data_IF_294466138451
#
_entry.id   IF_294466138451
#
_cell.length_a   1.000
_cell.length_b   1.000
_cell.length_c   1.000
_cell.angle_alpha   90.00
_cell.angle_beta   90.00
_cell.angle_gamma   90.00
#
_symmetry.space_group_name_H-M   'P 1'
#
loop_
_entity.id
_entity.type
_entity.pdbx_description
1 polymer ?
#
# COMPACT_ATOMS: atom_id res chain seq x y z
N UNK A 1 -46.16 -44.01 40.42
CA UNK A 1 -44.34 -44.48 40.15
C UNK A 1 -44.44 -43.53 41.08
N UNK A 2 -43.28 -43.58 41.82
CA UNK A 2 -42.54 -42.74 42.76
C UNK A 2 -41.51 -42.47 41.93
N UNK A 3 -41.05 -41.19 42.57
CA UNK A 3 -40.21 -40.19 41.88
C UNK A 3 -38.84 -40.96 41.80
N UNK A 4 -38.52 -41.30 43.23
CA UNK A 4 -37.21 -41.98 43.50
C UNK A 4 -37.20 -43.26 42.70
N UNK A 5 -38.10 -43.98 41.94
CA UNK A 5 -37.94 -45.22 41.08
C UNK A 5 -37.64 -44.53 39.80
N UNK A 6 -38.36 -43.83 39.40
CA UNK A 6 -37.76 -43.26 37.96
C UNK A 6 -36.25 -42.73 38.14
N UNK A 7 -36.02 -41.41 39.35
CA UNK A 7 -34.12 -41.26 39.17
C UNK A 7 -33.13 -42.51 39.32
N UNK A 8 -33.67 -43.52 40.26
CA UNK A 8 -32.77 -45.13 40.07
C UNK A 8 -32.54 -45.72 38.81
N UNK A 9 -33.36 -45.34 37.80
CA UNK A 9 -33.54 -46.26 36.40
C UNK A 9 -33.18 -45.06 35.44
N UNK A 10 -32.76 -43.75 35.64
CA UNK A 10 -31.66 -42.87 35.22
C UNK A 10 -30.53 -43.18 35.56
N UNK A 11 -29.98 -43.21 36.79
CA UNK A 11 -28.96 -43.37 37.28
C UNK A 11 -28.46 -44.72 36.43
N UNK A 12 -29.26 -45.78 36.39
CA UNK A 12 -29.06 -46.88 35.66
C UNK A 12 -28.52 -46.75 34.17
N UNK A 13 -29.38 -46.38 33.56
CA UNK A 13 -29.05 -45.67 31.88
C UNK A 13 -27.74 -45.38 32.03
N UNK A 14 -27.37 -43.97 32.39
CA UNK A 14 -25.88 -43.83 32.67
C UNK A 14 -25.09 -44.58 32.87
N UNK A 15 -24.81 -44.94 34.20
CA UNK A 15 -23.84 -46.16 34.35
C UNK A 15 -23.79 -47.03 33.49
N UNK A 16 -24.93 -47.56 32.89
CA UNK A 16 -24.72 -48.46 31.58
C UNK A 16 -24.08 -47.93 30.38
N UNK A 17 -24.30 -46.74 30.33
CA UNK A 17 -23.55 -45.75 28.86
C UNK A 17 -22.41 -45.36 29.28
N UNK A 18 -22.00 -45.18 30.31
CA UNK A 18 -20.51 -44.66 31.00
C UNK A 18 -19.05 -45.05 30.83
N UNK A 19 -19.36 -46.61 30.44
CA UNK A 19 -18.37 -47.53 30.06
C UNK A 19 -18.31 -47.46 28.84
N UNK A 20 -18.94 -47.58 27.93
CA UNK A 20 -18.81 -47.73 26.31
C UNK A 20 -18.22 -45.64 25.95
N UNK A 21 -19.06 -44.89 26.08
CA UNK A 21 -18.23 -43.87 26.48
C UNK A 21 -17.08 -43.26 26.40
N UNK A 22 -16.40 -43.98 27.82
CA UNK A 22 -15.20 -44.19 28.28
C UNK A 22 -14.09 -44.73 27.29
N UNK A 23 -14.82 -45.73 26.68
CA UNK A 23 -14.06 -46.42 25.60
C UNK A 23 -13.91 -45.71 24.10
N UNK A 24 -14.61 -44.99 24.15
CA UNK A 24 -14.47 -44.05 22.52
C UNK A 24 -13.94 -42.95 22.86
N UNK A 25 -14.03 -42.49 24.10
CA UNK A 25 -12.72 -41.37 24.36
C UNK A 25 -11.50 -41.99 24.42
N UNK A 26 -11.06 -43.22 25.23
CA UNK A 26 -9.52 -43.96 25.11
C UNK A 26 -9.36 -44.19 23.40
N UNK A 27 -10.38 -44.58 22.66
CA UNK A 27 -9.73 -44.99 21.14
C UNK A 27 -9.54 -43.72 20.43
N UNK A 28 -10.23 -42.59 20.86
CA UNK A 28 -10.51 -41.69 20.40
C UNK A 28 -8.94 -40.63 20.67
N UNK A 29 -8.55 -40.72 21.56
CA UNK A 29 -7.29 -40.67 22.27
C UNK A 29 -5.78 -40.98 21.89
N UNK A 30 -6.10 -42.75 21.72
CA UNK A 30 -5.14 -43.42 20.67
C UNK A 30 -5.37 -42.88 19.33
N UNK A 31 -6.81 -42.68 18.59
CA UNK A 31 -6.30 -42.58 17.33
C UNK A 31 -5.63 -40.95 16.95
N UNK A 32 -5.80 -40.39 18.58
CA UNK A 32 -5.01 -39.07 18.01
C UNK A 32 -3.81 -38.74 18.39
N UNK A 33 -2.93 -39.83 19.06
CA UNK A 33 -1.26 -40.02 19.63
C UNK A 33 -0.75 -40.36 18.49
N UNK A 34 -1.68 -41.54 17.56
CA UNK A 34 -1.72 -42.13 16.43
C UNK A 34 -0.89 -41.14 15.46
N UNK A 35 -1.93 -40.39 15.30
CA UNK A 35 -2.30 -39.57 14.17
C UNK A 35 -0.94 -38.12 14.25
N UNK A 36 -0.85 -37.78 15.46
CA UNK A 36 0.38 -36.80 15.75
C UNK A 36 1.56 -37.70 15.47
N UNK A 37 1.80 -39.38 16.07
CA UNK A 37 3.46 -39.37 15.72
C UNK A 37 3.47 -40.04 14.07
N UNK A 38 2.63 -39.95 13.08
CA UNK A 38 2.68 -39.91 11.97
C UNK A 38 3.06 -38.83 11.20
N UNK A 39 2.28 -37.69 11.76
CA UNK A 39 2.35 -36.28 11.34
C UNK A 39 3.67 -35.75 11.60
N UNK A 40 4.41 -36.52 12.73
CA UNK A 40 6.14 -36.02 13.09
C UNK A 40 6.72 -36.37 12.23
N UNK A 41 6.62 -37.75 11.62
CA UNK A 41 7.57 -38.86 10.84
C UNK A 41 7.45 -37.95 9.01
N UNK A 42 6.55 -36.67 9.05
CA UNK A 42 6.55 -35.96 7.62
C UNK A 42 7.13 -34.94 7.94
N UNK A 43 8.26 -34.92 7.20
CA UNK A 43 9.26 -33.88 7.03
C UNK A 43 8.26 -32.59 6.10
N UNK A 44 7.68 -31.81 6.40
CA UNK A 44 7.55 -30.68 5.94
C UNK A 44 8.88 -29.45 5.58
N UNK A 45 8.77 -29.88 3.90
CA UNK A 45 10.40 -28.53 3.86
C UNK A 45 10.87 -27.29 4.20
N UNK A 46 9.00 -26.76 4.27
CA UNK A 46 8.57 -25.65 4.73
C UNK A 46 9.39 -25.20 6.37
N UNK A 47 9.64 -26.39 7.40
CA UNK A 47 9.83 -26.25 8.39
C UNK A 47 11.27 -26.76 8.70
N UNK A 48 11.53 -27.26 7.82
CA UNK A 48 13.43 -27.78 7.69
C UNK A 48 14.34 -27.04 7.09
N UNK A 49 13.97 -25.99 6.35
CA UNK A 49 14.60 -25.19 6.05
C UNK A 49 15.58 -24.09 6.52
N UNK A 50 16.82 -24.13 6.52
CA UNK A 50 18.13 -23.48 7.20
C UNK A 50 16.99 -21.62 7.25
N UNK A 51 17.83 -20.77 8.23
CA UNK A 51 16.87 -19.55 8.31
C UNK A 51 17.68 -18.74 7.00
N UNK A 52 18.86 -18.95 6.48
CA UNK A 52 19.40 -17.92 5.28
C UNK A 52 18.59 -18.37 4.30
N UNK A 53 18.63 -19.69 4.24
CA UNK A 53 17.61 -20.05 2.61
C UNK A 53 16.55 -19.24 2.49
N UNK A 54 15.56 -19.67 4.04
CA UNK A 54 14.00 -19.44 3.74
C UNK A 54 14.00 -17.41 3.67
N UNK A 55 15.15 -16.87 4.31
CA UNK A 55 15.49 -15.30 3.68
C UNK A 55 15.86 -15.55 2.09
N UNK A 56 16.73 -16.06 1.90
CA UNK A 56 16.98 -15.71 0.23
C UNK A 56 15.79 -16.07 -0.33
N UNK A 57 15.02 -16.82 -0.44
CA UNK A 57 13.64 -17.31 -0.71
C UNK A 57 12.51 -16.14 -0.38
N UNK A 58 12.76 -15.59 0.41
CA UNK A 58 12.00 -14.22 0.63
C UNK A 58 11.86 -13.09 -0.33
N UNK A 59 13.55 -12.87 -0.10
CA UNK A 59 14.22 -11.84 -1.33
C UNK A 59 13.61 -11.84 -2.35
N UNK A 60 13.22 -12.95 -3.20
CA UNK A 60 12.62 -13.13 -4.55
C UNK A 60 11.15 -13.12 -4.36
N UNK A 61 10.79 -13.28 -3.43
CA UNK A 61 9.27 -12.97 -3.24
C UNK A 61 8.92 -11.47 -3.03
N UNK A 62 9.97 -11.02 -2.28
CA UNK A 62 10.07 -9.13 -1.94
C UNK A 62 10.45 -8.30 -3.54
N UNK A 63 10.44 -9.10 -4.65
CA UNK A 63 10.94 -8.40 -5.66
C UNK A 63 10.16 -6.69 -5.90
N UNK A 64 11.28 -6.10 -6.09
CA UNK A 64 11.43 -4.43 -5.83
C UNK A 64 10.28 -4.03 -6.74
N UNK A 65 9.02 -3.51 -6.07
CA UNK A 65 7.87 -2.93 -6.95
C UNK A 65 8.35 -1.42 -8.25
N UNK A 66 8.19 -2.38 -9.04
CA UNK A 66 8.61 -1.08 -10.02
C UNK A 66 7.34 -0.19 -10.35
N UNK A 67 7.11 0.68 -10.59
CA UNK A 67 6.30 1.63 -10.69
C UNK A 67 5.92 2.18 -11.58
N UNK A 68 6.81 1.52 -12.91
CA UNK A 68 6.17 1.73 -14.04
C UNK A 68 5.28 0.92 -15.01
N UNK A 69 5.41 0.07 -14.13
CA UNK A 69 4.31 -1.46 -14.38
C UNK A 69 2.83 -0.70 -13.96
N UNK A 70 2.47 -0.31 -14.99
CA UNK A 70 0.84 0.09 -15.37
C UNK A 70 -0.05 -0.51 -14.54
N UNK A 71 -0.82 0.20 -14.27
CA UNK A 71 -2.12 0.22 -14.16
C UNK A 71 -3.05 -0.99 -15.01
N UNK A 72 -2.65 -2.05 -14.74
CA UNK A 72 -3.81 -2.86 -15.39
C UNK A 72 -4.92 -2.57 -14.16
N UNK A 73 -5.63 -2.83 -14.88
CA UNK A 73 -7.67 -2.32 -14.19
C UNK A 73 -7.36 -3.53 -12.89
N UNK A 74 -6.96 -4.49 -13.57
CA UNK A 74 -6.77 -5.87 -12.35
C UNK A 74 -6.30 -5.24 -11.18
N UNK A 75 -7.90 -4.82 -10.61
CA UNK A 75 -8.38 -4.81 -8.98
C UNK A 75 -7.99 -5.77 -7.61
N UNK A 76 -6.82 -6.48 -8.70
CA UNK A 76 -6.30 -7.43 -7.70
C UNK A 76 -4.50 -6.47 -7.15
N UNK A 77 -4.98 -5.54 -6.05
CA UNK A 77 -3.69 -5.44 -5.25
C UNK A 77 -2.82 -6.98 -4.37
N UNK A 78 -1.64 -6.92 -5.02
CA UNK A 78 -0.97 -8.07 -4.36
C UNK A 78 -0.66 -7.86 -3.04
N UNK A 79 -1.42 -8.91 -2.25
CA UNK A 79 -0.84 -9.06 -0.61
C UNK A 79 0.24 -8.80 -0.35
N UNK A 80 0.47 -7.79 0.44
CA UNK A 80 1.86 -7.61 1.31
C UNK A 80 2.48 -8.76 1.48
N UNK A 81 3.75 -8.85 1.11
CA UNK A 81 4.15 -10.39 1.51
C UNK A 81 4.45 -10.96 2.69
N UNK A 82 5.29 -9.79 3.70
CA UNK A 82 5.29 -9.56 4.62
C UNK A 82 4.28 -10.62 5.99
N UNK A 83 3.10 -9.74 5.89
CA UNK A 83 1.57 -10.59 6.34
C UNK A 83 1.41 -11.93 6.21
N UNK A 84 1.66 -12.00 4.71
CA UNK A 84 1.37 -13.59 4.06
C UNK A 84 2.20 -14.42 4.60
N UNK A 85 3.45 -13.84 4.64
CA UNK A 85 4.49 -15.05 4.85
C UNK A 85 4.70 -15.07 6.62
N UNK A 86 4.36 -14.32 7.19
CA UNK A 86 3.87 -14.36 8.92
C UNK A 86 2.74 -14.79 8.98
N UNK A 87 1.81 -15.04 8.65
CA UNK A 87 0.62 -16.19 8.34
C UNK A 87 0.87 -17.74 8.28
N UNK A 88 1.56 -17.95 7.93
CA UNK A 88 1.83 -19.69 7.44
C UNK A 88 2.25 -20.25 8.71
N UNK A 89 3.43 -20.22 9.25
CA UNK A 89 3.38 -20.95 10.63
C UNK A 89 4.39 -20.22 11.61
N UNK A 90 4.37 -20.77 12.76
CA UNK A 90 5.19 -19.88 13.74
C UNK A 90 6.14 -19.74 13.88
N UNK A 91 7.11 -20.41 13.13
CA UNK A 91 8.46 -20.58 12.56
C UNK A 91 8.67 -19.43 11.73
N UNK A 92 7.88 -19.38 10.77
CA UNK A 92 7.67 -18.12 9.70
C UNK A 92 7.08 -16.91 10.16
N UNK A 93 6.35 -16.64 10.92
CA UNK A 93 5.92 -15.56 11.96
C UNK A 93 7.27 -14.87 12.49
N UNK A 94 7.78 -15.58 13.37
CA UNK A 94 9.04 -15.57 14.33
C UNK A 94 9.84 -15.02 13.58
N UNK A 95 10.32 -15.49 12.29
CA UNK A 95 11.39 -14.93 10.45
C UNK A 95 10.86 -13.59 10.71
N UNK A 96 9.68 -13.84 10.22
CA UNK A 96 9.10 -12.74 9.04
C UNK A 96 9.09 -11.52 10.43
N UNK A 97 9.08 -11.44 11.54
CA UNK A 97 9.18 -10.29 12.75
C UNK A 97 10.41 -9.96 13.12
N UNK A 98 11.39 -10.55 12.85
CA UNK A 98 12.89 -10.82 13.02
C UNK A 98 13.60 -9.75 12.04
N UNK A 99 12.76 -10.03 10.98
CA UNK A 99 13.48 -9.33 9.58
C UNK A 99 12.85 -8.47 9.18
N UNK A 100 13.54 -7.40 9.99
CA UNK A 100 13.01 -5.61 9.41
C UNK A 100 12.81 -5.12 7.97
N UNK A 101 13.77 -6.24 7.20
CA UNK A 101 13.55 -5.72 5.58
C UNK A 101 12.34 -6.54 5.19
N UNK A 102 11.63 -7.12 5.26
CA UNK A 102 10.29 -7.80 4.67
C UNK A 102 9.23 -6.20 4.81
N UNK A 103 9.58 -5.36 5.83
CA UNK A 103 8.63 -4.56 6.16
C UNK A 103 9.16 -3.11 5.71
N UNK A 104 9.60 -3.36 4.74
CA UNK A 104 10.18 -1.72 4.60
C UNK A 104 9.02 -1.41 3.50
N UNK A 105 8.52 -2.28 2.73
CA UNK A 105 7.51 -2.01 2.05
C UNK A 105 6.05 -2.06 2.55
N UNK A 106 5.58 -0.48 2.63
CA UNK A 106 4.09 -0.79 2.85
C UNK A 106 2.66 -0.34 1.88
N UNK A 107 2.36 -1.34 1.48
CA UNK A 107 1.11 -1.25 0.54
C UNK A 107 -0.23 -0.91 1.59
N UNK A 108 -0.93 -0.21 1.73
CA UNK A 108 -1.81 0.12 2.47
C UNK A 108 -3.35 0.64 1.91
N UNK A 109 -4.29 -0.43 1.25
CA UNK A 109 -5.27 0.00 1.08
C UNK A 109 -6.69 0.92 2.48
N UNK A 110 -7.12 1.22 1.74
CA UNK A 110 -8.78 2.29 2.24
C UNK A 110 -9.64 1.72 2.15
N UNK A 111 -9.51 0.91 0.96
CA UNK A 111 -11.26 0.24 0.66
C UNK A 111 -12.22 -0.63 1.31
N UNK A 112 -11.22 -1.55 2.48
CA UNK A 112 -11.31 -2.40 3.08
C UNK A 112 -11.61 -2.15 4.57
N UNK A 113 -11.39 -1.31 5.18
CA UNK A 113 -10.93 -0.95 6.56
C UNK A 113 -11.29 0.06 7.00
N UNK A 114 -12.03 0.05 8.03
CA UNK A 114 -12.26 1.67 8.65
C UNK A 114 -10.96 2.18 9.03
N UNK A 115 -11.36 3.82 9.07
CA UNK A 115 -9.77 4.25 8.95
C UNK A 115 -9.12 4.35 10.14
N UNK A 116 -9.35 3.53 11.47
CA UNK A 116 -8.47 3.86 12.54
C UNK A 116 -8.26 2.56 12.57
N UNK A 117 -8.62 1.14 11.95
CA UNK A 117 -7.73 0.18 12.01
C UNK A 117 -6.77 0.54 11.03
N UNK A 118 -6.66 1.29 10.04
CA UNK A 118 -5.95 1.37 8.56
C UNK A 118 -4.45 2.19 9.79
N UNK A 119 -5.34 3.29 10.26
CA UNK A 119 -3.83 3.99 11.04
C UNK A 119 -2.93 3.25 11.83
N UNK A 120 -3.81 2.36 12.83
CA UNK A 120 -3.40 1.37 13.56
C UNK A 120 -2.70 0.21 12.86
N UNK A 121 -3.05 -0.11 11.63
CA UNK A 121 -2.24 -1.38 11.47
C UNK A 121 -0.89 -0.85 10.54
N UNK A 122 -1.01 1.11 9.88
CA UNK A 122 0.15 2.15 9.28
C UNK A 122 1.33 1.97 10.60
N UNK A 123 0.97 2.23 11.52
CA UNK A 123 1.45 2.47 12.95
C UNK A 123 2.51 1.20 12.81
N UNK A 124 1.08 0.01 13.22
CA UNK A 124 2.18 -1.33 13.73
C UNK A 124 3.50 -1.74 12.06
N UNK A 125 2.92 -1.72 11.49
CA UNK A 125 3.96 -1.71 10.14
C UNK A 125 5.46 -1.01 10.42
N UNK A 126 4.79 0.25 10.27
CA UNK A 126 6.01 1.32 10.62
C UNK A 126 6.94 1.00 11.82
N UNK A 127 6.50 0.30 13.21
CA UNK A 127 7.31 0.10 14.01
C UNK A 127 7.45 -1.42 13.47
N UNK A 128 7.76 -2.36 12.78
CA UNK A 128 8.16 -3.26 12.51
C UNK A 128 9.42 -3.16 10.84
N UNK A 129 8.87 -2.33 10.43
CA UNK A 129 10.03 -1.73 9.35
C UNK A 129 11.53 -1.08 10.04
N UNK A 130 11.37 -0.81 11.79
CA UNK A 130 12.23 -0.42 12.55
C UNK A 130 12.97 1.16 11.72
N UNK A 131 14.04 1.30 12.36
CA UNK A 131 14.42 2.71 11.73
C UNK A 131 15.63 2.62 10.45
N UNK A 132 16.50 1.62 10.28
CA UNK A 132 17.78 1.44 9.56
C UNK A 132 17.31 1.81 7.98
N UNK A 133 16.52 0.49 7.75
CA UNK A 133 16.30 0.60 6.18
C UNK A 133 15.36 1.67 5.27
N UNK A 134 15.94 2.13 4.21
CA UNK A 134 14.99 2.81 3.65
C UNK A 134 13.36 2.25 3.75
N UNK A 135 12.35 3.35 3.11
CA UNK A 135 10.47 3.03 3.62
C UNK A 135 10.08 3.44 2.04
N UNK A 136 9.56 2.50 1.17
CA UNK A 136 8.53 2.54 0.57
C UNK A 136 6.87 2.41 1.20
N UNK A 137 6.34 3.75 0.55
CA UNK A 137 5.04 3.59 1.54
C UNK A 137 4.02 3.83 0.25
N UNK A 138 2.89 3.01 -0.35
CA UNK A 138 1.74 3.06 -1.21
C UNK A 138 0.50 3.00 -0.77
N UNK A 139 0.04 4.28 -0.66
CA UNK A 139 -1.69 4.44 0.09
C UNK A 139 -2.69 4.71 -0.17
N UNK A 140 -3.36 3.82 -0.84
CA UNK A 140 -4.32 3.18 -1.94
C UNK A 140 -5.56 3.63 -1.38
N UNK A 141 -6.35 4.50 -2.46
CA UNK A 141 -8.31 4.46 -2.12
C UNK A 141 -8.44 5.78 -0.80
N UNK A 142 -7.77 6.12 -0.89
CA UNK A 142 -8.17 6.53 0.59
C UNK A 142 -8.98 8.06 -0.26
N UNK A 143 -10.37 7.87 0.50
CA UNK A 143 -11.51 8.51 0.14
C UNK A 143 -11.59 10.24 0.55
N UNK A 144 -10.72 10.38 2.03
CA UNK A 144 -11.37 11.59 2.73
C UNK A 144 -10.02 12.25 3.20
N UNK A 145 -9.96 13.44 2.70
CA UNK A 145 -8.90 14.37 3.03
C UNK A 145 -7.90 14.06 4.53
N UNK A 146 -9.31 14.14 5.30
CA UNK A 146 -8.70 13.77 7.20
C UNK A 146 -7.98 12.52 6.96
N UNK A 147 -7.97 11.61 6.81
CA UNK A 147 -7.68 10.21 6.48
C UNK A 147 -6.02 10.29 5.43
N UNK A 148 -5.97 11.02 4.64
CA UNK A 148 -4.85 11.62 4.09
C UNK A 148 -3.56 11.84 5.09
N UNK A 149 -4.56 13.43 5.55
CA UNK A 149 -4.05 13.76 6.82
C UNK A 149 -3.18 13.14 7.95
N UNK A 150 -4.11 11.81 8.35
CA UNK A 150 -3.71 10.76 9.40
C UNK A 150 -2.34 10.11 9.10
N UNK A 151 -2.92 9.83 7.55
CA UNK A 151 -1.92 8.75 7.08
C UNK A 151 -0.57 9.26 7.00
N UNK A 152 -0.39 10.75 6.54
CA UNK A 152 0.88 11.09 6.41
C UNK A 152 1.46 12.06 8.00
N UNK A 153 1.00 12.03 8.64
CA UNK A 153 1.28 12.14 10.16
C UNK A 153 1.57 11.22 10.79
N UNK A 154 1.75 9.60 10.55
CA UNK A 154 2.14 8.67 10.69
C UNK A 154 3.46 8.46 10.40
N UNK A 155 3.56 8.96 9.15
CA UNK A 155 4.99 8.90 7.92
C UNK A 155 6.05 9.87 8.78
N UNK A 156 5.79 11.30 9.70
CA UNK A 156 6.35 11.84 10.25
C UNK A 156 7.74 11.53 10.88
N UNK A 157 7.60 10.66 11.78
CA UNK A 157 8.76 9.86 12.87
C UNK A 157 10.01 9.35 11.42
N UNK A 158 9.23 8.76 10.18
CA UNK A 158 9.90 8.25 9.30
C UNK A 158 10.32 8.73 8.18
N UNK A 159 10.30 9.99 7.98
CA UNK A 159 10.43 11.23 6.71
C UNK A 159 11.86 11.20 6.58
N UNK A 160 12.93 10.66 7.08
CA UNK A 160 14.07 11.26 6.95
C UNK A 160 14.57 9.38 6.05
N UNK A 161 14.38 8.48 6.16
CA UNK A 161 14.44 7.72 5.29
C UNK A 161 12.95 6.77 4.30
N UNK A 162 12.17 7.56 4.03
CA UNK A 162 10.96 7.53 3.23
C UNK A 162 11.78 7.65 1.75
N UNK A 163 12.13 6.82 0.77
CA UNK A 163 12.60 6.62 -0.28
C UNK A 163 11.13 6.90 -1.52
N UNK A 164 10.24 6.26 -1.31
CA UNK A 164 9.31 6.50 -1.95
C UNK A 164 8.07 6.42 -1.40
N UNK A 165 6.77 7.07 -1.83
CA UNK A 165 5.67 7.54 -1.38
C UNK A 165 4.75 7.82 -2.58
N UNK A 166 3.97 6.89 -2.71
CA UNK A 166 2.32 7.29 -3.26
C UNK A 166 1.49 7.21 -2.67
N UNK A 167 0.14 7.83 -3.44
CA UNK A 167 -0.48 8.15 -2.58
C UNK A 167 -1.73 7.92 -3.87
N UNK A 168 -2.75 7.46 -3.75
CA UNK A 168 -3.63 6.91 -4.41
C UNK A 168 -5.34 7.27 -4.38
N UNK A 169 -6.02 7.95 -4.62
CA UNK A 169 -7.46 7.85 -4.70
C UNK A 169 -8.32 7.21 -5.60
N UNK A 170 -9.28 6.72 -4.82
CA UNK A 170 -10.53 5.58 -5.48
C UNK A 170 -11.31 6.31 -6.29
N UNK A 171 -10.78 6.16 -7.31
CA UNK A 171 -11.98 6.73 -9.07
C UNK A 171 -13.14 6.88 -8.65
N UNK A 172 -13.74 5.84 -7.83
CA UNK A 172 -15.73 5.95 -8.33
C UNK A 172 -16.05 6.98 -7.82
N UNK A 173 -15.17 7.77 -7.05
CA UNK A 173 -15.93 9.03 -6.29
C UNK A 173 -15.51 10.39 -7.16
N UNK A 174 -16.65 10.69 -7.76
CA UNK A 174 -16.31 11.77 -9.00
C UNK A 174 -15.83 13.28 -8.29
N UNK A 175 -15.02 12.95 -7.53
CA UNK A 175 -14.44 14.09 -7.21
C UNK A 175 -13.20 13.90 -6.20
N UNK A 176 -12.42 13.86 -7.05
CA UNK A 176 -10.49 14.14 -6.67
C UNK A 176 -10.79 14.64 -5.12
N UNK A 177 -9.92 14.35 -4.27
CA UNK A 177 -9.86 15.00 -2.93
C UNK A 177 -8.76 15.82 -3.22
N UNK A 178 -8.91 16.86 -2.33
CA UNK A 178 -7.76 18.03 -2.49
C UNK A 178 -6.74 17.66 -1.66
N UNK A 179 -5.33 17.82 -2.20
CA UNK A 179 -4.42 17.54 -1.18
C UNK A 179 -3.54 19.05 -0.67
N UNK A 180 -3.14 19.51 0.63
CA UNK A 180 -2.89 20.71 0.89
C UNK A 180 -1.55 20.73 0.70
N UNK A 181 -0.90 21.38 0.14
CA UNK A 181 0.33 21.27 0.41
C UNK A 181 1.84 21.13 1.89
N UNK A 182 0.56 21.60 2.73
CA UNK A 182 1.21 21.98 3.91
C UNK A 182 1.00 20.34 4.93
N UNK A 183 0.16 19.63 4.09
CA UNK A 183 0.27 18.44 4.52
C UNK A 183 1.18 17.29 4.47
N UNK A 184 1.95 17.55 3.66
CA UNK A 184 2.72 16.93 3.09
C UNK A 184 4.12 16.77 4.24
N UNK A 185 4.93 15.44 4.37
CA UNK A 185 6.39 15.89 4.95
C UNK A 185 7.07 16.85 3.92
N UNK A 186 7.82 17.72 5.24
CA UNK A 186 8.16 19.05 5.33
C UNK A 186 10.00 18.65 5.02
N UNK A 187 10.35 17.56 5.02
CA UNK A 187 11.61 17.02 5.01
C UNK A 187 11.43 15.65 4.20
N UNK A 188 11.62 15.26 3.17
CA UNK A 188 12.08 13.99 2.36
C UNK A 188 13.77 13.82 1.80
N UNK A 189 14.50 14.23 2.56
CA UNK A 189 16.29 14.21 1.62
C UNK A 189 16.30 12.64 1.37
N UNK A 190 15.61 11.15 1.69
CA UNK A 190 16.06 10.13 0.88
C UNK A 190 15.14 9.58 -0.58
N UNK A 191 13.61 10.69 -0.62
CA UNK A 191 12.93 11.14 -1.30
C UNK A 191 13.41 10.30 -3.16
N UNK A 192 13.05 9.22 -3.38
CA UNK A 192 13.22 9.34 -5.03
C UNK A 192 11.96 9.12 -5.76
N UNK A 193 11.23 8.70 -5.62
CA UNK A 193 9.74 8.57 -5.83
C UNK A 193 8.47 8.67 -5.37
N UNK A 194 7.94 9.97 -6.37
CA UNK A 194 6.58 10.67 -5.72
C UNK A 194 5.93 10.61 -6.61
N UNK A 195 4.17 10.16 -6.22
CA UNK A 195 3.20 9.89 -6.94
C UNK A 195 2.47 10.28 -5.99
N UNK A 196 1.51 11.62 -6.92
CA UNK A 196 0.44 11.95 -6.50
C UNK A 196 -0.56 11.93 -7.28
N UNK A 197 -0.79 11.16 -8.42
CA UNK A 197 -0.79 11.18 -9.59
C UNK A 197 -2.90 11.71 -9.76
N UNK A 198 -3.23 11.16 -8.43
CA UNK A 198 -4.81 11.05 -8.46
C UNK A 198 -5.01 12.38 -7.52
N UNK A 199 -4.97 13.16 -7.09
CA UNK A 199 -4.69 14.42 -6.29
C UNK A 199 -4.69 15.93 -6.89
N UNK A 200 -6.29 16.27 -7.17
CA UNK A 200 -5.88 17.73 -7.25
C UNK A 200 -5.07 18.67 -5.68
N UNK A 201 -4.53 19.93 -6.29
CA UNK A 201 -3.91 20.57 -5.18
C UNK A 201 -5.42 21.64 -5.09
N UNK A 202 -5.25 21.62 -4.30
CA UNK A 202 -6.57 22.62 -3.73
C UNK A 202 -5.84 24.10 -4.31
N UNK A 203 -6.82 24.95 -4.98
CA UNK A 203 -6.18 26.32 -5.53
C UNK A 203 -7.24 27.35 -4.84
N UNK A 204 -7.81 27.01 -3.81
CA UNK A 204 -8.92 27.69 -3.44
C UNK A 204 -8.27 28.22 -1.73
N UNK A 205 -7.07 28.87 -1.58
CA UNK A 205 -6.67 29.04 -0.62
C UNK A 205 -5.84 30.12 -0.76
N UNK A 206 -6.05 31.76 -0.58
CA UNK A 206 -4.95 33.04 -0.89
C UNK A 206 -3.71 32.66 -0.89
N UNK A 207 -3.20 32.35 -2.46
CA UNK A 207 -2.06 31.68 -3.00
C UNK A 207 -0.31 32.66 -2.78
N UNK A 208 -0.54 33.32 -1.88
CA UNK A 208 0.76 34.92 -2.08
C UNK A 208 1.94 34.28 -1.25
N UNK A 209 1.47 33.75 -0.33
CA UNK A 209 2.57 33.13 0.62
C UNK A 209 3.43 31.92 1.22
N UNK A 210 2.67 30.82 1.00
CA UNK A 210 3.40 29.45 1.21
C UNK A 210 3.94 29.22 0.01
N UNK A 211 5.52 29.51 -0.29
CA UNK A 211 6.48 27.98 -0.96
C UNK A 211 6.50 27.30 0.36
N UNK A 212 5.98 26.28 -0.83
CA UNK A 212 5.96 24.98 0.64
C UNK A 212 8.11 24.50 0.54
N UNK A 213 8.09 23.89 1.22
CA UNK A 213 10.16 24.00 1.58
C UNK A 213 10.21 22.77 0.72
N UNK A 214 8.93 21.74 0.18
CA UNK A 214 9.35 19.93 -0.32
C UNK A 214 9.79 20.76 -1.25
N UNK A 215 10.23 21.66 -2.34
CA UNK A 215 11.42 21.60 -3.10
C UNK A 215 13.05 21.47 -2.69
N UNK A 216 13.39 21.80 -1.53
CA UNK A 216 14.74 22.24 -0.94
C UNK A 216 15.13 21.29 -0.35
N UNK A 217 13.85 19.73 -0.01
CA UNK A 217 13.74 18.95 0.45
C UNK A 217 13.87 17.76 0.31
N UNK A 218 13.99 17.61 -1.10
CA UNK A 218 13.84 16.33 -2.08
C UNK A 218 14.93 16.22 -2.91
N UNK A 219 16.27 16.37 -2.68
CA UNK A 219 16.85 16.36 -3.86
C UNK A 219 17.65 15.32 -4.52
N UNK A 220 16.71 13.67 -3.86
CA UNK A 220 17.33 13.01 -4.64
C UNK A 220 16.11 12.32 -5.88
N UNK A 221 15.04 12.92 -5.72
CA UNK A 221 13.80 13.08 -6.23
C UNK A 221 13.82 12.81 -8.50
N UNK A 222 13.84 11.30 -8.44
CA UNK A 222 13.87 11.02 -9.90
C UNK A 222 12.96 10.78 -10.50
N UNK A 223 11.98 10.51 -10.09
CA UNK A 223 10.77 9.61 -10.50
C UNK A 223 9.55 10.76 -9.83
N UNK A 224 8.42 11.23 -10.30
CA UNK A 224 7.41 11.94 -9.86
C UNK A 224 6.65 11.99 -10.93
N UNK A 225 5.06 11.82 -10.48
CA UNK A 225 4.03 11.66 -11.05
C UNK A 225 2.96 12.86 -10.44
N UNK A 226 2.50 13.59 -10.59
CA UNK A 226 1.16 14.51 -10.17
C UNK A 226 0.32 14.97 -11.39
N UNK A 227 -0.93 14.89 -10.66
CA UNK A 227 -2.28 15.51 -11.69
C UNK A 227 -1.34 16.66 -12.63
N UNK A 228 -1.16 17.43 -12.58
CA UNK A 228 -0.62 18.38 -13.24
C UNK A 228 0.39 19.46 -13.27
N UNK A 229 1.32 19.96 -14.26
CA UNK A 229 2.59 20.32 -14.12
C UNK A 229 2.09 21.93 -13.39
N UNK A 230 1.01 22.56 -13.04
CA UNK A 230 1.04 23.10 -12.20
C UNK A 230 1.19 22.97 -10.55
N UNK A 231 0.78 21.96 -10.30
CA UNK A 231 0.87 21.13 -9.45
C UNK A 231 2.10 20.87 -9.05
N UNK A 232 2.99 20.60 -9.68
CA UNK A 232 4.44 20.21 -9.53
C UNK A 232 5.28 21.63 -8.94
N UNK A 233 4.93 22.78 -10.07
CA UNK A 233 5.45 24.37 -9.39
C UNK A 233 4.93 24.41 -8.25
N UNK A 234 3.68 23.97 -7.86
CA UNK A 234 3.22 25.13 -6.40
C UNK A 234 3.50 23.79 -5.15
N UNK A 235 3.96 22.60 -5.70
CA UNK A 235 4.87 21.91 -4.50
C UNK A 235 6.23 22.51 -4.30
N UNK A 236 6.64 23.58 -5.17
CA UNK A 236 8.06 23.75 -5.36
C UNK A 236 9.52 22.83 -6.34
N UNK A 237 9.10 22.11 -6.39
CA UNK A 237 9.97 20.87 -7.01
C UNK A 237 10.97 21.63 -8.06
N UNK A 238 10.85 22.81 -7.99
CA UNK A 238 11.77 23.48 -9.04
C UNK A 238 13.27 23.24 -9.31
N UNK A 239 13.71 22.90 -7.96
CA UNK A 239 15.10 22.74 -7.10
C UNK A 239 15.61 21.17 -7.79
N UNK A 240 14.35 20.72 -7.74
CA UNK A 240 14.68 18.66 -7.81
C UNK A 240 14.04 18.67 -9.12
N UNK A 241 13.68 19.03 -10.06
CA UNK A 241 13.59 19.30 -11.67
C UNK A 241 15.17 18.58 -12.26
N UNK A 242 15.92 19.31 -12.05
CA UNK A 242 17.24 18.78 -12.38
C UNK A 242 17.70 17.65 -12.10
N UNK A 243 16.77 16.63 -11.23
CA UNK A 243 17.55 15.27 -11.01
C UNK A 243 16.35 14.19 -11.26
N UNK A 244 15.53 14.75 -11.93
CA UNK A 244 14.07 13.99 -12.57
C UNK A 244 14.64 13.47 -13.52
N UNK A 245 14.30 11.87 -13.32
CA UNK A 245 14.52 10.92 -14.99
C UNK A 245 13.01 10.83 -15.55
N UNK A 246 12.24 10.53 -14.43
CA UNK A 246 10.74 10.19 -15.22
C UNK A 246 9.68 11.15 -14.78
N UNK A 247 8.69 11.82 -15.74
CA UNK A 247 7.55 12.68 -15.19
C UNK A 247 6.38 12.00 -16.27
N UNK A 248 5.17 12.22 -15.00
CA UNK A 248 4.02 11.89 -15.58
C UNK A 248 3.30 12.52 -14.78
N UNK A 249 2.51 13.11 -15.82
CA UNK A 249 1.39 14.24 -16.08
C UNK A 249 -0.17 13.85 -16.04
N UNK A 250 -0.63 13.95 -15.28
CA UNK A 250 -2.04 12.86 -15.52
C UNK A 250 -2.76 14.02 -16.90
N UNK A 251 -2.56 15.64 -16.51
CA UNK A 251 -3.14 16.74 -17.23
C UNK A 251 -2.06 17.19 -17.68
N UNK A 252 -1.62 17.52 -19.20
CA UNK A 252 -0.32 18.61 -19.30
C UNK A 252 -1.63 20.15 -19.90
N UNK A 253 -1.08 21.31 -19.27
CA UNK A 253 -1.12 22.36 -19.66
C UNK A 253 0.30 23.02 -20.93
N UNK A 254 0.14 23.26 -22.08
CA UNK A 254 1.38 23.67 -22.97
C UNK A 254 2.66 24.42 -21.98
N UNK A 255 1.97 25.77 -21.36
CA UNK A 255 3.09 26.70 -21.05
C UNK A 255 3.69 26.02 -19.53
N UNK A 256 3.40 25.98 -18.87
CA UNK A 256 3.23 25.06 -17.75
C UNK A 256 4.37 24.09 -17.47
N UNK A 257 4.14 22.73 -18.26
CA UNK A 257 4.73 21.75 -19.25
C UNK A 257 6.20 22.21 -19.89
N UNK A 258 6.35 23.25 -20.58
CA UNK A 258 7.26 24.13 -21.04
C UNK A 258 7.96 24.28 -20.31
N UNK A 259 8.06 25.39 -19.25
CA UNK A 259 8.62 25.49 -17.91
C UNK A 259 9.67 24.57 -17.21
N UNK A 260 8.39 23.23 -16.75
CA UNK A 260 8.87 22.35 -16.26
C UNK A 260 10.07 21.22 -17.38
N UNK A 261 9.66 20.69 -18.56
CA UNK A 261 10.32 20.54 -19.12
C UNK A 261 12.08 21.17 -19.30
N UNK A 262 11.85 22.60 -19.41
CA UNK A 262 13.31 23.27 -19.60
C UNK A 262 14.07 23.36 -18.36
N UNK A 263 14.11 22.61 -17.25
CA UNK A 263 14.11 22.82 -15.83
C UNK A 263 14.35 21.01 -15.46
N UNK A 264 14.16 20.01 -16.32
CA UNK A 264 14.07 18.87 -16.34
C UNK A 264 15.50 18.25 -17.70
N UNK A 265 17.14 18.40 -17.28
CA UNK A 265 17.57 18.45 -18.60
C UNK A 265 17.87 16.69 -18.50
N UNK A 266 17.89 16.30 -17.16
CA UNK A 266 18.06 14.52 -16.81
C UNK A 266 16.56 13.89 -17.37
N UNK A 267 15.68 14.50 -17.72
CA UNK A 267 14.55 13.35 -18.39
C UNK A 267 14.73 12.62 -19.33
N UNK A 268 14.44 11.27 -19.02
CA UNK A 268 14.26 10.33 -20.17
C UNK A 268 12.86 9.56 -20.28
N UNK A 269 12.13 10.01 -19.42
CA UNK A 269 10.75 9.38 -19.54
C UNK A 269 9.97 10.18 -19.30
N UNK A 270 9.17 10.92 -20.55
CA UNK A 270 7.72 11.51 -20.45
C UNK A 270 6.68 11.36 -20.33
N UNK A 271 5.47 10.82 -19.90
CA UNK A 271 4.17 10.55 -19.78
C UNK A 271 3.38 11.79 -19.64
N UNK A 272 2.59 11.72 -20.86
CA UNK A 272 1.75 12.60 -20.52
C UNK A 272 0.19 12.02 -20.56
N UNK A 273 -0.89 12.22 -19.75
CA UNK A 273 -1.92 11.77 -19.61
C UNK A 273 -3.17 12.65 -20.86
N UNK A 274 -4.25 12.39 -20.54
CA UNK A 274 -5.54 13.29 -21.14
C UNK A 274 -4.59 15.03 -21.20
N UNK A 275 -3.93 15.03 -22.77
CA UNK A 275 -3.72 16.58 -22.99
C UNK A 275 -5.36 16.64 -23.18
N UNK A 276 -5.66 17.85 -22.03
CA UNK A 276 -6.68 18.76 -22.26
C UNK A 276 -6.38 19.73 -23.68
N UNK A 277 -6.32 19.34 -24.95
CA UNK A 277 -6.90 19.91 -25.92
C UNK A 277 -8.10 20.64 -25.53
N UNK A 278 -8.40 21.39 -25.09
CA UNK A 278 -9.62 21.88 -24.94
C UNK A 278 -9.85 22.82 -26.07
N UNK A 279 -10.22 22.18 -26.64
CA UNK A 279 -10.67 22.44 -28.29
C UNK A 279 -11.86 23.80 -27.85
N UNK A 280 -11.05 25.24 -28.30
CA UNK A 280 -12.00 26.57 -27.95
C UNK A 280 -12.78 26.82 -28.66
N UNK A 281 -13.46 25.46 -29.51
CA UNK A 281 -14.69 25.62 -30.40
C UNK A 281 -15.91 24.56 -29.99
N UNK A 282 -16.68 25.41 -29.77
CA UNK A 282 -18.13 25.45 -30.02
C UNK A 282 -19.33 24.75 -28.53
N UNK A 283 -20.24 25.74 -27.90
CA UNK A 283 -21.31 26.18 -27.35
C UNK A 283 -22.56 25.18 -27.28
N UNK A 284 -22.38 23.43 -28.18
CA UNK A 284 -23.45 22.79 -28.53
C UNK A 284 -22.89 21.21 -27.94
N UNK A 285 -23.25 20.43 -27.14
CA UNK A 285 -23.39 19.01 -27.00
C UNK A 285 -24.23 18.30 -28.05
N UNK A 286 -23.28 18.07 -28.75
CA UNK A 286 -24.18 16.70 -29.52
C UNK A 286 -24.55 15.64 -28.30
N UNK A 287 -25.51 15.21 -28.27
CA UNK A 287 -25.56 13.60 -27.18
C UNK A 287 -25.04 12.40 -28.38
N UNK A 288 -23.80 11.98 -28.17
CA UNK A 288 -23.51 10.44 -28.55
C UNK A 288 -22.09 10.24 -28.57
N UNK A 289 -21.24 10.84 -28.50
CA UNK A 289 -19.83 10.24 -28.78
C UNK A 289 -19.33 9.82 -27.44
N UNK A 290 -18.90 8.86 -27.80
CA UNK A 290 -18.08 7.75 -26.81
C UNK A 290 -16.75 8.05 -27.18
N UNK A 291 -15.86 8.38 -25.75
CA UNK A 291 -14.71 9.18 -25.96
C UNK A 291 -13.49 7.94 -25.88
N UNK A 292 -13.07 7.67 -27.18
CA UNK A 292 -11.56 6.17 -26.53
C UNK A 292 -10.65 7.22 -26.01
N UNK A 293 -10.58 6.84 -24.89
CA UNK A 293 -8.75 7.44 -23.98
C UNK A 293 -7.52 6.56 -24.93
N UNK A 294 -6.72 7.41 -25.18
CA UNK A 294 -5.64 7.40 -26.24
C UNK A 294 -4.49 7.99 -25.27
N UNK A 295 -3.64 7.45 -24.70
CA UNK A 295 -2.32 7.81 -23.90
C UNK A 295 -1.24 8.10 -24.82
N UNK A 296 -0.47 9.05 -24.89
CA UNK A 296 0.55 9.45 -25.62
C UNK A 296 1.94 9.24 -24.80
N UNK A 297 2.74 8.14 -25.75
CA UNK A 297 4.31 7.86 -25.35
C UNK A 297 5.03 9.09 -26.15
N UNK A 298 6.13 9.09 -25.20
CA UNK A 298 6.86 10.42 -26.20
C UNK A 298 8.48 9.74 -25.53
N UNK A 299 8.99 9.02 -25.92
CA UNK A 299 10.49 8.81 -25.49
C UNK A 299 11.47 10.11 -26.02
N UNK A 300 12.13 10.44 -25.15
CA UNK A 300 12.99 12.16 -25.73
C UNK A 300 14.52 11.24 -25.71
#
# INVERSE_FOLDING_TARGET
MSIASLLRGQIADIDSRLPALRQQFADLEARQAQLVAQLSEIKYPVLTLPHDVTLCIWSFVMEPWNPVYEYSESEYVPAQPAPVLASVCRVWRQLALSTTELWSTLIVSWRHTGSRRTISLVSLLLKRAGSIRPLDVDFRSIRRHKHIQKALNTLKPVESRLQRLCISHDEEEFHSPFLYPHDLPQTLPALQVLDLGSFRLSTFYDINEIETPLARSTPRLSYLRVESAHTALRLGFQSSLSNLVTLVLARAQSAETAEMLSAAPRLETLHLGECGFEDAESEFPSPGASRRRGDLYLAC
#
